data_IF_203414077720
#
_entry.id   IF_203414077720
#
_cell.length_a   1.000
_cell.length_b   1.000
_cell.length_c   1.000
_cell.angle_alpha   90.00
_cell.angle_beta   90.00
_cell.angle_gamma   90.00
#
_symmetry.space_group_name_H-M   'P 1'
#
loop_
_entity.id
_entity.type
_entity.pdbx_description
1 polymer ?
#
# COMPACT_ATOMS: atom_id res chain seq x y z
N UNK A 1 -2.12 3.69 1.99
CA UNK A 1 -2.74 5.09 1.54
C UNK A 1 -2.11 5.11 0.23
N UNK A 2 -2.20 5.96 -0.72
CA UNK A 2 -1.66 6.77 -1.76
C UNK A 2 -0.62 7.36 -1.76
N UNK A 3 -0.85 8.41 -0.96
CA UNK A 3 0.54 9.11 -0.41
C UNK A 3 0.32 9.18 0.95
N UNK A 4 1.66 9.39 1.42
CA UNK A 4 1.87 9.32 2.75
C UNK A 4 3.71 9.32 2.95
N UNK A 5 3.98 9.84 3.87
CA UNK A 5 5.53 9.87 4.14
C UNK A 5 5.99 7.97 4.49
N UNK A 6 6.64 7.71 4.04
CA UNK A 6 7.62 6.22 3.87
C UNK A 6 8.31 6.47 5.49
N UNK A 7 8.43 5.38 6.29
CA UNK A 7 8.88 4.73 7.66
C UNK A 7 10.28 5.47 7.47
N UNK A 8 11.07 5.65 6.08
CA UNK A 8 12.16 4.95 5.91
C UNK A 8 12.93 6.47 4.85
N UNK A 9 12.24 7.42 4.69
CA UNK A 9 12.76 8.55 3.39
C UNK A 9 11.29 9.82 4.05
N UNK A 10 11.84 10.38 4.53
CA UNK A 10 11.18 11.64 4.62
C UNK A 10 10.52 13.11 3.76
N UNK A 11 11.47 12.52 2.56
CA UNK A 11 11.87 13.96 1.21
C UNK A 11 11.39 13.70 0.53
N UNK A 12 10.64 12.56 0.19
CA UNK A 12 9.73 12.44 -1.15
C UNK A 12 8.53 11.67 -0.93
N UNK A 13 7.43 12.52 -1.38
CA UNK A 13 5.90 12.02 -1.64
C UNK A 13 5.97 10.24 -2.20
N UNK A 14 6.78 9.33 -1.98
CA UNK A 14 6.56 7.98 -2.80
C UNK A 14 5.48 7.59 -2.83
N UNK A 15 4.59 7.45 -4.19
CA UNK A 15 3.50 6.44 -4.56
C UNK A 15 3.47 5.29 -3.67
N UNK A 16 2.66 4.96 -3.25
CA UNK A 16 2.45 3.92 -2.04
C UNK A 16 3.29 3.34 -1.13
N UNK A 17 3.85 4.32 -0.23
CA UNK A 17 4.60 3.91 0.70
C UNK A 17 4.76 2.61 1.54
N UNK A 18 3.66 1.87 1.40
CA UNK A 18 3.47 0.89 2.57
C UNK A 18 4.13 -0.74 1.53
N UNK A 19 3.42 -0.14 0.39
CA UNK A 19 3.76 -1.55 -0.65
C UNK A 19 5.65 -1.31 -0.73
N UNK A 20 6.44 -0.20 -0.96
CA UNK A 20 7.96 -0.19 -0.99
C UNK A 20 8.21 -0.46 -0.08
N UNK A 21 7.56 0.35 1.03
CA UNK A 21 8.71 -0.67 2.39
C UNK A 21 8.56 -1.75 2.77
N UNK A 22 7.20 -2.48 2.60
CA UNK A 22 6.77 -3.83 2.49
C UNK A 22 7.81 -5.05 1.99
N UNK A 23 8.05 -4.61 0.53
CA UNK A 23 8.92 -5.15 -0.69
C UNK A 23 10.83 -4.60 -0.24
N UNK A 24 10.64 -3.87 0.03
CA UNK A 24 12.28 -3.73 0.80
C UNK A 24 12.54 -4.84 2.13
N UNK A 25 11.71 -4.48 2.92
CA UNK A 25 11.69 -5.86 4.23
C UNK A 25 11.96 -7.14 3.74
N UNK A 26 10.91 -7.61 2.43
CA UNK A 26 10.48 -8.91 2.05
C UNK A 26 11.89 -8.83 1.48
N UNK A 27 12.39 -8.34 0.71
CA UNK A 27 14.29 -8.99 -0.17
C UNK A 27 14.88 -8.90 0.46
N UNK A 28 14.95 -8.38 2.04
CA UNK A 28 15.92 -8.54 3.09
C UNK A 28 15.52 -10.06 3.91
N UNK A 29 14.71 -10.28 4.22
CA UNK A 29 13.98 -11.20 5.05
C UNK A 29 13.51 -12.76 4.66
N UNK A 30 13.35 -12.53 3.02
CA UNK A 30 12.88 -13.40 2.64
C UNK A 30 11.77 -14.52 3.05
N UNK A 31 11.30 -14.27 4.12
CA UNK A 31 9.89 -15.12 5.01
C UNK A 31 8.86 -15.22 4.30
N UNK A 32 8.39 -15.97 4.34
CA UNK A 32 6.47 -15.55 3.83
C UNK A 32 5.54 -15.23 4.92
N UNK A 33 5.99 -14.58 5.95
CA UNK A 33 5.83 -13.56 6.36
C UNK A 33 5.40 -12.38 5.75
N UNK A 34 6.72 -11.93 5.42
CA UNK A 34 6.96 -11.09 4.63
C UNK A 34 6.47 -10.55 3.51
N UNK A 35 6.10 -11.72 2.92
CA UNK A 35 5.09 -11.98 1.38
C UNK A 35 3.81 -11.41 1.86
N UNK A 36 3.53 -12.33 2.61
CA UNK A 36 1.71 -11.79 3.86
C UNK A 36 1.44 -10.47 3.73
N UNK A 37 3.31 -9.85 4.05
CA UNK A 37 2.38 -8.57 4.34
C UNK A 37 2.51 -7.39 2.98
N UNK A 38 2.85 -7.87 1.98
CA UNK A 38 3.00 -7.52 0.47
C UNK A 38 1.70 -7.42 0.28
N UNK A 39 0.98 -8.94 0.07
CA UNK A 39 -0.05 -9.01 -0.17
C UNK A 39 -1.20 -8.15 0.73
N UNK A 40 -1.46 -7.98 1.66
CA UNK A 40 -2.42 -7.36 2.83
C UNK A 40 -2.30 -5.88 2.19
N UNK A 41 -1.10 -5.34 2.01
CA UNK A 41 -0.62 -3.84 1.41
C UNK A 41 -1.59 -3.79 0.08
N UNK A 42 -0.95 -4.70 -0.72
CA UNK A 42 -2.08 -4.68 -2.36
C UNK A 42 -2.88 -4.43 -2.38
N UNK A 43 -3.70 -5.46 -1.15
CA UNK A 43 -5.03 -5.72 -1.11
C UNK A 43 -5.88 -4.45 -0.26
N UNK A 44 -5.20 -3.44 1.01
CA UNK A 44 -5.56 -2.05 0.93
C UNK A 44 -5.81 -1.53 0.17
N UNK A 45 -4.56 -0.95 -0.72
CA UNK A 45 -4.36 -0.13 -1.82
C UNK A 45 -5.69 -0.61 -2.63
N UNK A 46 -6.22 -1.64 -3.26
CA UNK A 46 -6.67 -1.88 -4.07
C UNK A 46 -8.31 -1.58 -3.89
N UNK A 47 -8.74 -1.71 -2.19
CA UNK A 47 -9.63 -1.85 -1.64
C UNK A 47 -10.40 -0.37 -1.76
N UNK A 48 -9.24 0.22 -1.35
CA UNK A 48 -9.25 1.74 -1.31
C UNK A 48 -9.23 2.65 -2.47
N UNK A 49 -8.84 2.28 -3.83
CA UNK A 49 -9.40 2.58 -4.97
C UNK A 49 -10.69 2.22 -5.25
N UNK A 50 -11.21 1.18 -5.36
CA UNK A 50 -12.91 0.49 -5.36
C UNK A 50 -13.71 1.28 -4.64
N UNK A 51 -13.25 1.75 -3.45
CA UNK A 51 -14.23 2.70 -2.83
C UNK A 51 -14.37 3.78 -3.17
N UNK A 52 -12.91 4.41 -3.60
CA UNK A 52 -13.15 5.79 -4.24
C UNK A 52 -13.57 5.77 -5.85
N UNK A 53 -13.51 4.69 -6.58
CA UNK A 53 -13.95 4.72 -7.80
C UNK A 53 -15.58 4.22 -7.36
N UNK A 54 -16.49 3.78 -6.72
CA UNK A 54 -17.65 3.38 -6.39
C UNK A 54 -18.25 5.12 -5.66
N UNK A 55 -17.48 5.29 -5.19
CA UNK A 55 -17.56 7.06 -4.48
C UNK A 55 -18.04 7.76 -5.15
N UNK A 56 -17.14 7.87 -6.25
CA UNK A 56 -17.00 9.06 -7.72
C UNK A 56 -18.33 8.39 -8.31
N UNK A 57 -18.29 7.36 -8.68
CA UNK A 57 -19.71 6.37 -9.37
C UNK A 57 -21.21 6.81 -8.66
N UNK A 58 -21.16 7.79 -7.61
CA UNK A 58 -22.08 7.86 -6.87
C UNK A 58 -22.84 6.39 -6.46
N UNK A 59 -22.34 5.30 -6.18
CA UNK A 59 -22.55 3.75 -6.07
C UNK A 59 -22.83 3.51 -4.71
N UNK A 60 -21.82 4.40 -3.92
CA UNK A 60 -21.44 4.28 -2.26
C UNK A 60 -22.31 4.67 -1.84
N UNK A 61 -23.95 3.93 -1.86
CA UNK A 61 -24.63 4.79 -0.47
C UNK A 61 -23.92 4.50 0.89
#
# INVERSE_FOLDING_TARGET
MIYGPSKHNNYGSQSFPGIYDAAKMAKNVHTAESWSQIQHEVWRVSRVIRHASLALSGQLT
#
